data_IF_861295916387
#
_entry.id   IF_861295916387
#
_cell.length_a   1.000
_cell.length_b   1.000
_cell.length_c   1.000
_cell.angle_alpha   90.00
_cell.angle_beta   90.00
_cell.angle_gamma   90.00
#
_symmetry.space_group_name_H-M   'P 1'
#
loop_
_entity.id
_entity.type
_entity.pdbx_description
1 polymer ?
#
# COMPACT_ATOMS: atom_id res chain seq x y z
N UNK A 1 11.15 -29.00 4.91
CA UNK A 1 12.03 -29.15 4.40
C UNK A 1 12.74 -28.30 4.99
N UNK A 2 14.39 -28.69 4.68
CA UNK A 2 15.60 -27.94 5.56
C UNK A 2 15.06 -26.26 5.36
N UNK A 3 14.95 -25.51 4.41
CA UNK A 3 14.46 -25.06 3.94
C UNK A 3 13.12 -23.73 5.00
N UNK A 4 12.50 -24.45 4.39
CA UNK A 4 10.98 -24.14 5.41
C UNK A 4 11.26 -24.10 6.93
N UNK A 5 11.41 -24.83 7.55
CA UNK A 5 12.78 -24.68 9.22
C UNK A 5 13.39 -23.08 9.02
N UNK A 6 13.73 -22.98 8.24
CA UNK A 6 14.84 -21.71 8.04
C UNK A 6 14.01 -20.56 7.50
N UNK A 7 13.04 -20.52 7.00
CA UNK A 7 12.00 -19.37 6.77
C UNK A 7 13.00 -19.06 5.51
N UNK A 8 13.07 -19.78 4.44
CA UNK A 8 13.75 -19.47 3.32
C UNK A 8 13.26 -19.97 1.99
N UNK A 9 12.95 -18.95 0.71
CA UNK A 9 12.24 -19.59 -0.17
C UNK A 9 13.31 -21.02 -0.95
N UNK A 10 12.66 -21.83 -1.79
CA UNK A 10 13.13 -22.68 -2.52
C UNK A 10 12.79 -22.87 -3.89
N UNK A 11 13.95 -22.59 -4.20
CA UNK A 11 13.56 -22.89 -6.40
C UNK A 11 14.44 -23.63 -6.70
N UNK A 12 14.25 -24.82 -7.66
CA UNK A 12 15.36 -25.66 -8.22
C UNK A 12 15.55 -24.77 -9.75
N UNK A 13 16.68 -24.75 -9.93
CA UNK A 13 16.92 -24.18 -11.47
C UNK A 13 18.65 -24.44 -12.14
N UNK A 14 18.27 -24.85 -13.18
CA UNK A 14 19.30 -25.12 -14.51
C UNK A 14 19.88 -24.15 -15.39
N UNK A 15 21.17 -23.92 -14.94
CA UNK A 15 21.49 -22.67 -15.79
C UNK A 15 21.87 -22.95 -17.06
N UNK A 16 21.58 -24.59 -17.24
CA UNK A 16 22.27 -25.22 -18.75
C UNK A 16 20.41 -24.81 -19.92
N UNK A 17 19.71 -25.61 -19.40
CA UNK A 17 18.57 -24.98 -20.03
C UNK A 17 17.42 -23.76 -19.23
N UNK A 18 17.94 -23.09 -18.49
CA UNK A 18 17.48 -21.63 -18.49
C UNK A 18 16.50 -22.14 -17.40
N UNK A 19 15.94 -23.30 -17.34
CA UNK A 19 15.02 -23.85 -16.48
C UNK A 19 14.52 -22.79 -14.89
N UNK A 20 13.83 -22.10 -14.35
CA UNK A 20 13.84 -21.57 -13.34
C UNK A 20 14.44 -20.30 -13.05
N UNK A 21 15.84 -20.41 -14.20
CA UNK A 21 16.84 -18.78 -13.88
C UNK A 21 15.75 -17.30 -13.49
N UNK A 22 15.14 -17.42 -14.47
CA UNK A 22 14.21 -15.53 -14.46
C UNK A 22 13.44 -15.59 -13.24
N UNK A 23 12.77 -17.14 -12.97
CA UNK A 23 11.62 -16.71 -11.77
C UNK A 23 12.35 -16.77 -10.68
N UNK A 24 13.52 -17.55 -10.47
CA UNK A 24 14.23 -17.35 -8.91
C UNK A 24 14.58 -15.93 -8.92
N UNK A 25 15.24 -14.88 -9.57
CA UNK A 25 15.20 -13.54 -9.72
C UNK A 25 13.74 -12.60 -9.53
N UNK A 26 13.22 -13.14 -10.14
CA UNK A 26 11.55 -12.36 -9.95
C UNK A 26 10.93 -12.40 -8.51
N UNK A 27 11.13 -13.97 -8.42
CA UNK A 27 10.51 -14.47 -6.75
C UNK A 27 11.46 -13.42 -5.95
N UNK A 28 12.59 -13.52 -5.89
CA UNK A 28 13.57 -13.12 -4.77
C UNK A 28 13.46 -11.21 -4.54
N UNK A 29 13.64 -10.91 -5.96
CA UNK A 29 13.20 -9.56 -6.12
C UNK A 29 12.30 -8.49 -5.70
N UNK A 30 10.83 -9.72 -5.67
CA UNK A 30 9.42 -9.01 -5.30
C UNK A 30 9.42 -9.19 -4.20
N UNK A 31 10.32 -10.73 -3.38
CA UNK A 31 9.48 -10.85 -1.94
C UNK A 31 10.64 -9.44 -0.56
N UNK A 32 11.65 -9.13 -1.44
CA UNK A 32 12.47 -7.90 -0.79
C UNK A 32 11.59 -6.99 -0.88
N UNK A 33 10.73 -6.54 -2.29
CA UNK A 33 10.13 -5.38 -2.43
C UNK A 33 8.76 -5.27 -1.67
N UNK A 34 8.30 -6.71 -1.23
CA UNK A 34 7.11 -6.83 -0.35
C UNK A 34 7.18 -6.46 1.07
N UNK A 35 9.10 -6.85 1.72
CA UNK A 35 9.05 -6.99 2.41
C UNK A 35 9.90 -5.11 3.30
N UNK A 36 10.39 -4.79 2.26
CA UNK A 36 10.80 -3.33 2.13
C UNK A 36 9.53 -2.37 2.41
N UNK A 37 8.91 -2.41 1.74
CA UNK A 37 7.54 -1.53 0.82
C UNK A 37 6.17 -1.64 2.64
N UNK A 38 6.65 -3.03 3.02
CA UNK A 38 5.70 -3.25 4.15
C UNK A 38 6.32 -2.41 5.63
N UNK A 39 7.63 -2.66 5.63
CA UNK A 39 8.08 -2.04 6.67
C UNK A 39 7.96 -0.06 6.39
N UNK A 40 8.17 0.25 5.62
CA UNK A 40 7.65 1.80 5.05
C UNK A 40 6.38 2.41 5.57
N UNK A 41 5.68 1.56 5.09
CA UNK A 41 4.52 1.56 5.58
C UNK A 41 4.08 1.73 7.04
N UNK A 42 4.88 0.61 7.91
CA UNK A 42 4.77 0.53 9.02
C UNK A 42 5.36 1.77 9.99
N UNK A 43 6.69 1.93 9.31
CA UNK A 43 7.54 3.58 10.15
C UNK A 43 6.67 4.62 9.54
N UNK A 44 6.11 5.00 8.68
CA UNK A 44 4.82 5.78 8.75
C UNK A 44 4.39 5.85 9.68
N UNK A 45 3.23 4.83 9.90
CA UNK A 45 2.22 4.78 11.22
C UNK A 45 2.62 4.96 12.27
N UNK A 46 4.05 4.51 12.30
CA UNK A 46 4.32 4.92 13.74
C UNK A 46 5.23 6.48 14.17
N UNK A 47 5.03 7.46 13.08
CA UNK A 47 5.37 9.14 12.88
C UNK A 47 4.01 9.32 13.16
N UNK A 48 3.30 9.51 13.60
CA UNK A 48 1.40 9.82 14.56
C UNK A 48 1.73 11.43 14.78
N UNK A 49 2.10 12.04 13.71
CA UNK A 49 1.87 13.52 13.85
C UNK A 49 0.55 13.98 13.46
N UNK A 50 -0.24 13.34 13.74
CA UNK A 50 -1.68 13.35 13.94
C UNK A 50 -1.83 15.08 14.78
N UNK A 51 -2.09 16.12 14.38
CA UNK A 51 -2.79 17.10 15.25
C UNK A 51 -3.73 16.77 16.11
N UNK A 52 -4.22 15.64 16.73
CA UNK A 52 -4.90 15.00 17.15
C UNK A 52 -6.16 15.81 18.34
N UNK A 53 -5.61 16.98 18.47
CA UNK A 53 -6.05 17.78 19.72
C UNK A 53 -7.49 18.90 19.09
N UNK A 54 -7.82 18.81 18.67
CA UNK A 54 -8.42 19.84 18.00
C UNK A 54 -9.89 18.94 17.03
N UNK A 55 -9.99 17.80 17.43
CA UNK A 55 -11.19 16.99 16.60
C UNK A 55 -12.75 17.64 17.37
N UNK A 56 -13.25 18.76 16.31
CA UNK A 56 -14.84 19.27 16.89
C UNK A 56 -15.71 18.01 15.33
N UNK A 57 -16.21 17.74 16.56
CA UNK A 57 -18.04 17.08 15.68
C UNK A 57 -18.62 17.71 14.65
N UNK A 58 -18.13 17.49 13.93
CA UNK A 58 -19.25 18.27 12.84
C UNK A 58 -20.39 17.93 12.05
N UNK A 59 -21.49 18.58 13.49
CA UNK A 59 -22.54 18.26 13.00
C UNK A 59 -23.77 18.70 11.97
N UNK A 60 -23.91 18.07 10.91
CA UNK A 60 -24.30 18.51 9.62
C UNK A 60 -25.81 18.72 9.64
N UNK A 61 -26.54 19.97 9.94
CA UNK A 61 -27.72 19.71 9.81
C UNK A 61 -28.56 19.08 8.43
N UNK A 62 -29.84 19.20 8.52
CA UNK A 62 -30.31 18.40 7.53
C UNK A 62 -30.58 19.71 6.38
N UNK A 63 -30.46 18.85 4.83
CA UNK A 63 -30.27 20.32 3.95
C UNK A 63 -31.50 20.96 4.08
N UNK A 64 -32.57 21.30 4.21
CA UNK A 64 -33.57 22.00 3.86
C UNK A 64 -33.74 22.64 2.18
N UNK A 65 -34.43 21.86 1.74
CA UNK A 65 -34.51 22.50 -0.04
C UNK A 65 -34.90 23.91 -0.20
N UNK A 66 -34.66 24.83 0.23
CA UNK A 66 -35.09 26.16 -0.18
C UNK A 66 -34.30 26.91 -0.87
N UNK A 67 -33.80 27.07 -2.12
CA UNK A 67 -33.43 28.20 -2.97
C UNK A 67 -32.40 28.45 -3.50
N UNK A 68 -32.28 28.53 -4.77
CA UNK A 68 -31.52 28.92 -5.52
C UNK A 68 -29.93 28.86 -6.06
N UNK A 69 -29.51 28.18 -7.05
CA UNK A 69 -28.45 27.81 -8.17
C UNK A 69 -27.63 28.73 -7.21
N UNK A 70 -26.26 27.80 -7.05
CA UNK A 70 -25.31 27.92 -7.20
C UNK A 70 -24.27 26.64 -7.80
N UNK A 71 -24.32 25.89 -9.05
CA UNK A 71 -23.45 24.78 -9.38
C UNK A 71 -22.25 25.13 -9.19
N UNK A 72 -21.54 24.88 -8.17
CA UNK A 72 -20.34 24.80 -7.94
C UNK A 72 -19.33 22.94 -8.32
N UNK A 73 -18.93 23.04 -9.48
CA UNK A 73 -18.61 22.45 -10.40
C UNK A 73 -16.84 22.17 -10.23
N UNK A 74 -16.88 21.14 -9.13
CA UNK A 74 -15.56 21.15 -8.91
C UNK A 74 -15.30 19.87 -9.54
N UNK A 75 -13.58 19.99 -10.04
CA UNK A 75 -13.07 19.17 -10.77
C UNK A 75 -13.11 20.10 -12.64
N UNK A 76 -12.23 20.82 -13.01
CA UNK A 76 -12.05 20.88 -14.27
C UNK A 76 -10.49 20.19 -14.82
N UNK A 77 -10.53 19.34 -15.12
CA UNK A 77 -8.83 18.87 -15.71
C UNK A 77 -8.71 19.93 -16.61
N UNK A 78 -7.02 19.82 -16.33
CA UNK A 78 -6.20 20.33 -17.40
C UNK A 78 -4.63 20.25 -16.74
#
# INVERSE_FOLDING_TARGET
APTEKNNLSFIETSALDSTNVEAAFQNILAEIYRIVSQKQISDRAGHDDSPSNNVVDITVPPTSEHGKSNRFQCCQSL
#
